data_IF_379976801331
#
_entry.id   IF_379976801331
#
_cell.length_a   1.000
_cell.length_b   1.000
_cell.length_c   1.000
_cell.angle_alpha   90.00
_cell.angle_beta   90.00
_cell.angle_gamma   90.00
#
_symmetry.space_group_name_H-M   'P 1'
#
loop_
_entity.id
_entity.type
_entity.pdbx_description
1 polymer ?
#
# COMPACT_ATOMS: atom_id res chain seq x y z
N UNK A 1 -3.76 6.10 -24.29
CA UNK A 1 -2.23 6.62 -23.81
C UNK A 1 -2.40 7.89 -24.32
N UNK A 2 -1.60 8.72 -23.66
CA UNK A 2 -1.30 10.23 -23.52
C UNK A 2 -2.34 11.11 -23.12
N UNK A 3 -3.34 11.00 -22.31
CA UNK A 3 -4.52 11.53 -21.75
C UNK A 3 -4.24 12.13 -20.50
N UNK A 4 -4.40 13.79 -20.65
CA UNK A 4 -5.24 14.62 -19.28
C UNK A 4 -5.91 14.48 -19.00
N UNK A 5 -6.73 14.14 -17.45
CA UNK A 5 -7.74 14.17 -17.04
C UNK A 5 -8.01 15.03 -16.24
N UNK A 6 -8.19 16.53 -16.41
CA UNK A 6 -8.20 17.60 -15.05
C UNK A 6 -9.27 17.13 -14.35
N UNK A 7 -10.41 16.39 -14.33
CA UNK A 7 -11.50 16.05 -13.87
C UNK A 7 -12.11 15.05 -14.07
N UNK A 8 -11.44 13.74 -13.31
CA UNK A 8 -10.99 12.42 -13.33
C UNK A 8 -12.14 11.72 -12.31
N UNK A 9 -13.18 12.63 -11.46
CA UNK A 9 -13.51 12.05 -10.42
C UNK A 9 -14.73 11.37 -11.18
N UNK A 10 -14.72 9.92 -10.17
CA UNK A 10 -15.68 8.84 -10.52
C UNK A 10 -15.17 8.05 -12.12
N UNK A 11 -14.31 8.23 -12.25
CA UNK A 11 -13.78 7.88 -13.52
C UNK A 11 -13.50 6.41 -13.43
N UNK A 12 -13.95 5.60 -14.78
CA UNK A 12 -13.76 4.33 -14.99
C UNK A 12 -14.47 3.25 -13.81
N UNK A 13 -15.56 3.72 -13.50
CA UNK A 13 -15.98 3.07 -12.52
C UNK A 13 -16.83 1.47 -13.40
N UNK A 14 -16.71 0.17 -12.57
CA UNK A 14 -17.22 -0.77 -12.91
C UNK A 14 -16.51 -1.19 -13.99
N UNK A 15 -15.01 -0.85 -15.10
CA UNK A 15 -14.59 -1.63 -16.07
C UNK A 15 -13.73 -2.60 -15.88
N UNK A 16 -13.84 -3.39 -16.98
CA UNK A 16 -12.64 -4.21 -16.92
C UNK A 16 -11.85 -4.46 -18.36
N UNK A 17 -10.38 -5.33 -17.97
CA UNK A 17 -9.91 -5.11 -19.35
C UNK A 17 -8.95 -3.90 -19.95
N UNK A 18 -9.08 -3.00 -18.63
CA UNK A 18 -8.81 -1.61 -19.06
C UNK A 18 -6.88 -1.64 -18.56
N UNK A 19 -6.62 -0.80 -20.47
CA UNK A 19 -5.30 -0.28 -20.31
C UNK A 19 -5.08 1.02 -20.27
N UNK A 20 -3.98 1.55 -18.91
CA UNK A 20 -3.46 3.12 -18.86
C UNK A 20 -2.16 3.21 -19.44
N UNK A 21 -1.66 4.09 -20.25
CA UNK A 21 -0.45 4.26 -20.44
C UNK A 21 0.05 5.73 -20.74
N UNK A 22 0.51 6.15 -19.90
CA UNK A 22 1.05 7.71 -20.25
C UNK A 22 -0.23 8.55 -19.69
N UNK A 23 -1.14 8.26 -18.01
CA UNK A 23 -2.17 9.06 -18.23
C UNK A 23 -1.74 10.06 -16.38
N UNK A 24 -2.31 11.17 -16.99
CA UNK A 24 -2.42 12.04 -15.71
C UNK A 24 -3.92 12.04 -15.28
N UNK A 25 -4.11 11.89 -14.46
CA UNK A 25 -5.54 12.30 -13.82
C UNK A 25 -5.92 12.23 -12.64
N UNK A 26 -6.70 13.62 -12.00
CA UNK A 26 -7.08 14.04 -11.07
C UNK A 26 -8.31 14.47 -11.03
N UNK A 27 -8.84 13.98 -9.53
CA UNK A 27 -10.06 13.32 -9.13
C UNK A 27 -10.57 11.92 -8.25
N UNK A 28 -11.64 12.24 -7.38
CA UNK A 28 -11.62 11.15 -6.52
C UNK A 28 -11.97 10.12 -6.95
N UNK A 29 -12.01 8.45 -6.33
CA UNK A 29 -12.92 7.71 -6.79
C UNK A 29 -12.64 7.13 -8.12
N UNK A 30 -11.32 7.39 -8.46
CA UNK A 30 -10.77 7.10 -9.88
C UNK A 30 -10.49 5.34 -10.13
N UNK A 31 -10.82 4.25 -11.09
CA UNK A 31 -11.07 2.93 -11.07
C UNK A 31 -11.87 2.23 -10.01
N UNK A 32 -12.93 2.72 -9.48
CA UNK A 32 -13.81 2.17 -8.58
C UNK A 32 -13.95 0.45 -8.96
N UNK A 33 -13.99 -0.54 -8.29
CA UNK A 33 -14.45 -1.79 -8.39
C UNK A 33 -13.91 -2.15 -10.41
N UNK A 34 -13.11 -1.91 -10.89
CA UNK A 34 -12.75 -2.18 -12.03
C UNK A 34 -11.62 -3.77 -11.49
N UNK A 35 -11.67 -4.13 -12.71
CA UNK A 35 -10.81 -5.61 -13.01
C UNK A 35 -9.70 -5.91 -13.90
N UNK A 36 -8.78 -6.57 -13.98
CA UNK A 36 -7.91 -6.53 -14.95
C UNK A 36 -7.42 -5.28 -15.43
N UNK A 37 -6.79 -5.04 -14.99
CA UNK A 37 -6.08 -3.52 -15.48
C UNK A 37 -4.56 -3.77 -15.21
N UNK A 38 -4.03 -2.86 -16.35
CA UNK A 38 -2.52 -2.69 -16.53
C UNK A 38 -1.95 -1.36 -16.71
N UNK A 39 -1.00 -0.80 -16.00
CA UNK A 39 -1.37 0.46 -15.72
C UNK A 39 0.37 0.97 -15.91
N UNK A 40 0.69 1.67 -16.64
CA UNK A 40 1.87 2.11 -16.90
C UNK A 40 2.51 3.46 -16.51
N UNK A 41 3.34 4.39 -16.77
CA UNK A 41 3.35 5.89 -16.39
C UNK A 41 2.39 6.64 -15.98
N UNK A 42 1.74 6.47 -14.80
CA UNK A 42 0.59 6.80 -14.41
C UNK A 42 0.72 7.70 -13.22
N UNK A 43 0.12 8.99 -12.86
CA UNK A 43 0.10 9.72 -12.37
C UNK A 43 -1.40 10.15 -11.52
N UNK A 44 -1.46 10.28 -10.51
CA UNK A 44 -2.85 10.54 -9.88
C UNK A 44 -2.86 11.44 -8.77
N UNK A 45 -3.83 12.69 -8.67
CA UNK A 45 -4.01 13.27 -7.33
C UNK A 45 -5.42 13.01 -7.22
N UNK A 46 -5.82 12.16 -5.84
CA UNK A 46 -6.94 12.52 -5.80
C UNK A 46 -7.80 11.14 -5.11
N UNK A 47 -8.15 10.86 -4.12
CA UNK A 47 -8.62 10.27 -2.81
C UNK A 47 -9.35 9.14 -2.92
N UNK A 48 -9.93 7.82 -2.67
CA UNK A 48 -10.19 6.46 -3.18
C UNK A 48 -10.15 5.72 -4.25
N UNK A 49 -9.00 6.40 -4.69
CA UNK A 49 -8.58 5.34 -6.16
C UNK A 49 -8.31 3.71 -5.98
N UNK A 50 -9.15 3.44 -6.70
CA UNK A 50 -8.91 1.61 -7.10
C UNK A 50 -9.49 1.13 -5.79
N UNK A 51 -10.32 1.58 -5.24
CA UNK A 51 -11.44 1.52 -4.11
C UNK A 51 -12.03 0.00 -4.92
N UNK A 52 -11.84 -1.47 -3.93
CA UNK A 52 -12.71 -2.48 -4.36
C UNK A 52 -12.16 -2.89 -5.77
N UNK A 53 -10.57 -2.69 -6.53
CA UNK A 53 -10.41 -2.64 -7.75
C UNK A 53 -9.76 -4.02 -7.69
N UNK A 54 -9.60 -4.81 -8.45
CA UNK A 54 -9.02 -6.58 -8.42
C UNK A 54 -8.30 -7.04 -10.13
N UNK A 55 -7.45 -7.73 -9.34
CA UNK A 55 -6.31 -8.22 -10.38
C UNK A 55 -5.88 -6.62 -11.48
N UNK A 56 -4.87 -5.81 -10.41
CA UNK A 56 -4.25 -4.41 -11.38
C UNK A 56 -2.76 -4.43 -10.93
N UNK A 57 -2.60 -4.37 -12.49
CA UNK A 57 -1.07 -3.93 -12.40
C UNK A 57 -0.09 -2.99 -13.00
N UNK A 58 0.47 -2.67 -12.16
CA UNK A 58 0.93 -0.68 -12.21
C UNK A 58 2.33 -0.76 -11.92
N UNK A 59 3.00 -0.15 -13.55
CA UNK A 59 4.37 0.30 -12.92
C UNK A 59 4.28 1.86 -13.01
N UNK A 60 5.58 2.00 -12.82
CA UNK A 60 6.34 3.46 -13.03
C UNK A 60 5.13 4.59 -12.52
N UNK A 61 4.24 4.82 -11.33
CA UNK A 61 3.58 5.58 -10.85
C UNK A 61 3.70 6.37 -9.92
N UNK A 62 2.85 7.36 -9.88
CA UNK A 62 3.02 8.66 -8.86
C UNK A 62 1.27 8.54 -8.42
N UNK A 63 1.14 8.48 -7.10
CA UNK A 63 0.07 8.45 -6.34
C UNK A 63 -0.44 9.36 -5.50
N UNK A 64 -0.88 10.42 -5.62
CA UNK A 64 -1.50 11.38 -4.53
C UNK A 64 -3.11 10.94 -3.65
N UNK A 65 -3.18 9.95 -3.27
CA UNK A 65 -4.53 9.14 -2.71
C UNK A 65 -4.60 8.87 -1.25
N UNK A 66 -5.52 9.41 -0.75
CA UNK A 66 -5.95 8.80 0.72
C UNK A 66 -6.75 7.74 0.02
N UNK A 67 -6.63 6.93 1.11
CA UNK A 67 -7.55 5.48 1.21
C UNK A 67 -7.30 4.96 -0.17
N UNK A 68 -6.27 4.72 -0.86
CA UNK A 68 -5.67 4.09 -2.25
C UNK A 68 -5.83 2.67 -1.54
N UNK A 69 -6.45 1.87 -2.95
CA UNK A 69 -6.44 0.41 -2.74
C UNK A 69 -7.32 -0.03 -1.55
N UNK A 70 -8.35 0.73 -1.18
CA UNK A 70 -9.38 0.06 0.03
C UNK A 70 -10.02 -1.01 -0.45
N UNK A 71 -10.46 -2.15 0.51
CA UNK A 71 -10.99 -3.38 -0.03
C UNK A 71 -10.61 -3.87 -1.61
N UNK A 72 -9.91 -3.64 -2.44
CA UNK A 72 -8.66 -4.29 -3.44
C UNK A 72 -8.32 -5.68 -3.35
N UNK A 73 -8.54 -6.60 -4.23
CA UNK A 73 -7.56 -7.83 -4.52
C UNK A 73 -6.78 -7.76 -5.52
N UNK A 74 -5.60 -9.09 -5.11
CA UNK A 74 -4.99 -9.06 -6.31
C UNK A 74 -4.09 -7.86 -7.16
N UNK A 75 -3.94 -7.12 -6.02
CA UNK A 75 -2.91 -5.69 -7.12
C UNK A 75 -1.20 -5.93 -6.22
N UNK A 76 -0.68 -5.64 -7.95
CA UNK A 76 0.86 -5.42 -7.66
C UNK A 76 1.26 -3.87 -8.03
N UNK A 77 2.13 -3.59 -7.52
CA UNK A 77 2.67 -1.73 -7.75
C UNK A 77 4.24 -2.23 -8.30
N UNK A 78 5.06 -2.04 -9.07
CA UNK A 78 6.33 -1.36 -9.08
C UNK A 78 6.61 -0.27 -9.37
N UNK A 79 7.89 -0.09 -8.51
CA UNK A 79 8.82 1.38 -9.22
C UNK A 79 7.85 2.39 -9.04
N UNK A 80 7.30 2.45 -7.72
CA UNK A 80 5.95 3.72 -7.61
C UNK A 80 6.54 4.43 -6.59
N UNK A 81 5.87 5.57 -6.66
CA UNK A 81 5.47 6.53 -4.85
C UNK A 81 4.12 6.64 -5.06
N UNK A 82 3.85 6.18 -3.76
CA UNK A 82 2.35 6.10 -3.41
C UNK A 82 2.64 6.80 -2.01
N UNK A 83 1.76 8.36 -1.50
CA UNK A 83 1.66 9.05 -0.39
C UNK A 83 -0.11 9.36 -0.17
N UNK A 84 -0.38 9.00 0.92
CA UNK A 84 -1.38 9.14 1.79
C UNK A 84 -2.12 8.05 2.53
N UNK A 85 -2.99 8.82 3.41
CA UNK A 85 -3.53 7.56 4.38
C UNK A 85 -4.15 6.58 4.12
N UNK A 86 -3.82 5.56 5.10
CA UNK A 86 -4.81 4.30 5.34
C UNK A 86 -4.74 3.56 3.54
N UNK A 87 -3.44 3.35 3.06
CA UNK A 87 -3.19 2.84 1.87
C UNK A 87 -3.43 0.87 2.00
N UNK A 88 -3.77 0.58 1.30
CA UNK A 88 -4.28 -0.88 1.05
C UNK A 88 -4.89 -0.98 2.04
N UNK A 89 -5.96 -0.28 2.89
CA UNK A 89 -7.17 -0.91 3.97
C UNK A 89 -8.01 -1.89 3.89
N UNK A 90 -7.98 -2.99 4.13
CA UNK A 90 -9.21 -4.37 3.73
C UNK A 90 -8.48 -4.72 2.85
N UNK A 91 -7.38 -5.03 2.40
CA UNK A 91 -6.62 -5.44 0.67
C UNK A 91 -6.65 -6.88 0.98
N UNK A 92 -7.25 -7.41 -0.16
CA UNK A 92 -6.28 -8.84 -0.15
C UNK A 92 -4.94 -8.79 -1.15
N UNK A 93 -4.06 -9.59 -0.88
CA UNK A 93 -2.83 -10.32 -2.34
C UNK A 93 -2.35 -8.62 -2.45
N UNK A 94 -2.14 -7.57 -1.64
CA UNK A 94 -1.43 -6.28 -2.20
C UNK A 94 -0.05 -6.85 -2.13
N UNK A 95 0.80 -6.50 -3.69
CA UNK A 95 2.05 -6.60 -3.39
C UNK A 95 2.40 -5.32 -3.96
N UNK A 96 4.00 -4.73 -3.10
CA UNK A 96 4.81 -3.87 -3.25
C UNK A 96 5.82 -3.67 -3.58
N UNK A 97 6.65 -3.56 -4.79
CA UNK A 97 7.93 -3.85 -5.29
C UNK A 97 8.53 -2.47 -5.56
N UNK A 98 9.82 -2.06 -5.17
CA UNK A 98 10.74 -1.26 -5.24
C UNK A 98 9.62 -0.13 -5.19
N UNK A 99 9.03 0.03 -4.32
CA UNK A 99 7.90 1.18 -3.90
C UNK A 99 8.59 2.37 -2.88
N UNK A 100 8.18 3.35 -2.87
CA UNK A 100 8.13 4.51 -2.07
C UNK A 100 6.93 4.79 -1.82
N UNK A 101 6.54 4.44 0.02
CA UNK A 101 5.50 4.66 0.19
C UNK A 101 5.33 5.79 1.49
N UNK A 102 4.41 6.46 1.84
CA UNK A 102 4.12 7.56 2.70
C UNK A 102 2.82 7.34 3.03
N UNK A 103 2.51 6.77 4.33
CA UNK A 103 1.29 6.57 4.92
C UNK A 103 1.11 6.36 6.01
N UNK A 104 0.41 7.18 6.87
CA UNK A 104 -0.12 7.34 8.24
C UNK A 104 -1.08 5.88 8.14
N UNK A 105 -0.81 4.80 9.23
CA UNK A 105 -2.42 3.87 9.40
C UNK A 105 -2.15 2.90 7.87
N UNK A 106 -0.61 3.03 7.10
CA UNK A 106 -1.21 2.60 6.06
C UNK A 106 -0.37 0.86 5.79
N UNK A 107 -1.24 0.26 4.88
CA UNK A 107 -1.33 -0.98 4.89
C UNK A 107 -1.62 -2.20 6.46
N UNK A 108 -2.96 -1.40 6.90
CA UNK A 108 -3.54 -2.60 7.76
C UNK A 108 -4.73 -3.12 7.24
N UNK A 109 -5.03 -4.04 8.08
CA UNK A 109 -6.27 -5.29 7.82
C UNK A 109 -6.21 -5.52 6.54
N UNK A 110 -4.46 -6.42 5.79
CA UNK A 110 -4.44 -6.30 4.87
C UNK A 110 -3.83 -8.14 4.69
N UNK A 111 -4.65 -9.13 4.06
CA UNK A 111 -4.44 -10.07 4.48
C UNK A 111 -3.37 -10.63 3.13
N UNK A 112 -2.24 -10.80 3.35
CA UNK A 112 -1.16 -11.14 2.59
C UNK A 112 -0.64 -10.24 1.78
N UNK A 113 0.01 -9.27 2.56
CA UNK A 113 0.84 -8.00 2.43
C UNK A 113 2.51 -8.43 2.01
N UNK A 114 2.38 -8.29 0.55
CA UNK A 114 4.14 -8.57 0.21
C UNK A 114 4.66 -7.05 -0.16
N UNK A 115 5.99 -6.34 0.68
CA UNK A 115 6.85 -5.76 -0.12
C UNK A 115 8.12 -6.06 -0.10
N UNK A 116 8.46 -5.57 -0.83
CA UNK A 116 10.00 -6.09 -1.82
C UNK A 116 10.50 -4.85 -2.10
N UNK A 117 12.10 -4.51 -1.76
CA UNK A 117 12.82 -3.63 -1.27
C UNK A 117 11.49 -2.20 -1.62
N UNK A 118 10.94 -2.07 -0.19
CA UNK A 118 10.27 -0.57 0.17
C UNK A 118 10.89 0.30 0.59
N UNK A 119 11.14 1.57 0.46
CA UNK A 119 11.10 2.30 1.40
C UNK A 119 9.71 3.20 1.86
N UNK A 120 9.95 3.28 3.33
CA UNK A 120 8.50 3.57 4.32
C UNK A 120 8.69 5.01 4.55
N UNK A 121 8.59 5.96 3.84
CA UNK A 121 8.94 7.40 4.22
C UNK A 121 7.45 8.32 5.59
N UNK A 122 8.03 8.99 6.12
CA UNK A 122 6.97 9.49 7.28
C UNK A 122 5.92 8.20 7.46
N UNK A 123 5.69 7.17 7.62
CA UNK A 123 4.54 6.04 8.07
C UNK A 123 4.66 5.57 8.81
N UNK A 124 3.57 5.76 9.92
CA UNK A 124 3.38 5.83 10.65
C UNK A 124 2.51 4.57 11.43
N UNK A 125 2.75 3.64 12.33
CA UNK A 125 1.59 3.08 12.75
C UNK A 125 0.55 1.65 11.80
N UNK A 126 1.91 1.40 10.78
CA UNK A 126 1.74 0.28 9.98
C UNK A 126 1.73 -1.16 10.22
N UNK A 127 0.80 -1.76 9.15
CA UNK A 127 0.70 -3.38 9.68
C UNK A 127 -0.11 -3.84 10.31
N UNK A 128 -1.24 -2.59 11.07
CA UNK A 128 -2.07 -3.20 12.22
C UNK A 128 -3.31 -4.57 11.46
N UNK A 129 -3.61 -5.34 12.14
CA UNK A 129 -3.97 -7.00 12.09
C UNK A 129 -3.53 -7.30 10.01
N UNK A 130 -2.48 -7.29 9.88
CA UNK A 130 -2.34 -7.41 8.62
C UNK A 130 -0.98 -8.36 8.78
N UNK A 131 -1.10 -9.88 8.08
CA UNK A 131 -0.65 -10.92 7.40
C UNK A 131 0.97 -9.99 6.59
N UNK A 132 2.12 -9.97 7.11
CA UNK A 132 3.09 -9.51 6.08
C UNK A 132 4.75 -10.43 5.78
N UNK A 133 4.53 -10.14 4.27
CA UNK A 133 6.20 -10.70 4.51
C UNK A 133 6.81 -9.28 3.66
N UNK A 134 7.77 -8.63 4.72
CA UNK A 134 8.24 -7.28 4.12
C UNK A 134 9.72 -7.29 4.29
N UNK A 135 10.33 -6.61 2.77
CA UNK A 135 11.65 -6.06 3.03
C UNK A 135 11.47 -4.90 2.63
N UNK A 136 11.88 -4.08 4.30
CA UNK A 136 12.10 -2.17 4.06
C UNK A 136 13.22 -2.49 4.03
N UNK A 137 13.73 -1.55 3.36
CA UNK A 137 15.27 -1.13 2.91
C UNK A 137 15.00 0.28 3.41
N UNK A 138 16.24 0.89 4.79
CA UNK A 138 16.12 1.92 6.10
C UNK A 138 15.57 1.55 6.88
N UNK A 139 14.46 3.03 7.48
CA UNK A 139 14.05 2.78 8.45
C UNK A 139 12.06 3.17 8.16
N UNK A 140 11.43 1.51 9.23
CA UNK A 140 10.38 2.03 9.51
C UNK A 140 10.11 3.20 10.90
N UNK A 141 9.54 3.88 10.96
CA UNK A 141 8.91 4.94 11.65
C UNK A 141 8.19 4.17 12.59
N UNK A 142 7.19 3.56 12.27
CA UNK A 142 6.06 2.58 13.66
C UNK A 142 5.39 1.70 12.89
N UNK A 143 5.65 0.47 13.81
CA UNK A 143 4.86 -0.66 13.37
C UNK A 143 3.98 -1.06 14.97
N UNK A 144 2.46 -1.45 14.22
CA UNK A 144 1.93 -1.49 15.47
C UNK A 144 1.35 -3.24 14.99
N UNK A 145 0.67 -3.95 16.03
CA UNK A 145 0.26 -4.76 15.98
C UNK A 145 0.13 -5.70 14.60
N UNK A 146 0.97 -6.29 13.98
CA UNK A 146 1.12 -7.14 13.12
C UNK A 146 0.53 -8.32 13.28
N UNK A 147 -0.11 -8.89 12.10
CA UNK A 147 -1.03 -10.30 12.60
C UNK A 147 -0.30 -11.60 12.47
N UNK A 148 1.09 -11.73 11.54
CA UNK A 148 1.54 -12.94 11.67
C UNK A 148 2.56 -12.53 10.19
N UNK A 149 3.44 -13.69 9.73
CA UNK A 149 4.43 -13.45 8.94
C UNK A 149 5.87 -12.87 9.34
N UNK A 150 6.89 -12.12 8.70
CA UNK A 150 8.10 -11.59 8.55
C UNK A 150 7.97 -10.40 7.89
N UNK A 151 8.78 -9.69 9.06
CA UNK A 151 9.05 -8.36 8.89
C UNK A 151 10.63 -7.82 8.64
N UNK A 152 11.60 -7.81 7.61
CA UNK A 152 12.79 -7.53 8.01
C UNK A 152 12.93 -5.74 7.50
N UNK A 153 13.56 -5.11 8.37
CA UNK A 153 14.26 -3.75 7.87
C UNK A 153 15.43 -3.67 8.72
N UNK A 154 16.24 -2.30 8.24
CA UNK A 154 17.52 -1.93 8.68
C UNK A 154 17.25 -0.85 10.06
N UNK A 155 16.40 -0.74 10.23
CA UNK A 155 15.64 0.17 11.51
C UNK A 155 13.90 0.35 11.76
N UNK A 156 13.59 0.25 12.93
CA UNK A 156 12.42 0.27 13.49
C UNK A 156 12.37 1.02 14.39
N UNK A 157 11.52 2.57 14.35
CA UNK A 157 11.41 3.57 15.52
C UNK A 157 10.86 3.00 16.68
N UNK A 158 9.61 2.48 16.49
CA UNK A 158 8.64 2.27 17.16
C UNK A 158 7.78 1.06 17.04
N UNK A 159 8.26 -0.06 17.63
CA UNK A 159 7.40 -0.83 17.86
C UNK A 159 6.49 -1.73 18.66
N UNK A 160 5.23 -1.44 18.48
CA UNK A 160 3.79 -2.04 19.36
C UNK A 160 3.21 -3.33 19.36
N UNK A 161 3.81 -4.08 20.09
CA UNK A 161 2.94 -5.61 19.87
C UNK A 161 2.19 -5.24 21.52
N UNK A 162 0.43 -5.34 21.19
CA UNK A 162 -0.23 -5.62 22.28
C UNK A 162 -0.76 -6.94 22.52
N UNK A 163 -0.43 -7.26 23.90
CA UNK A 163 -0.72 -8.93 23.73
C UNK A 163 -2.25 -9.52 24.10
N UNK A 164 -2.75 -8.57 23.99
CA UNK A 164 -4.23 -8.78 24.08
C UNK A 164 -5.36 -8.88 22.79
N UNK A 165 -4.42 -8.44 21.97
CA UNK A 165 -4.75 -8.13 20.72
C UNK A 165 -4.12 -8.61 19.59
N UNK A 166 -2.70 -9.29 19.53
CA UNK A 166 -2.24 -10.51 18.66
C UNK A 166 -1.72 -11.23 19.46
N UNK A 167 -1.03 -12.33 18.87
CA UNK A 167 -0.11 -12.95 19.35
C UNK A 167 1.39 -12.82 18.69
N UNK A 168 2.58 -12.53 19.50
CA UNK A 168 3.59 -11.89 18.85
C UNK A 168 4.25 -12.44 18.18
N UNK A 169 4.38 -13.80 18.63
CA UNK A 169 5.38 -14.81 18.71
C UNK A 169 4.78 -15.27 16.46
N UNK A 170 3.58 -15.01 16.42
CA UNK A 170 3.56 -15.45 15.10
C UNK A 170 4.14 -14.19 13.91
N UNK A 171 4.43 -13.10 14.23
CA UNK A 171 5.37 -12.38 13.44
C UNK A 171 7.04 -12.04 13.56
N UNK A 172 7.57 -12.88 12.89
CA UNK A 172 9.40 -12.28 13.01
C UNK A 172 9.85 -11.07 12.19
N UNK A 173 10.10 -10.67 13.58
CA UNK A 173 10.75 -9.24 13.12
C UNK A 173 12.25 -9.84 13.34
N UNK A 174 12.87 -8.74 11.68
CA UNK A 174 14.05 -9.16 11.70
C UNK A 174 14.64 -7.69 11.73
N UNK A 175 15.43 -6.87 12.23
CA UNK A 175 16.21 -5.55 12.42
C UNK A 175 17.19 -5.36 13.33
N UNK A 176 17.93 -4.98 12.94
CA UNK A 176 19.62 -4.61 13.31
C UNK A 176 19.18 -3.75 14.66
N UNK A 177 17.89 -2.51 14.31
CA UNK A 177 17.81 -1.77 15.50
C UNK A 177 16.49 -1.05 15.60
N UNK A 178 16.04 -1.66 17.22
CA UNK A 178 14.71 -0.89 16.83
C UNK A 178 14.86 0.17 18.46
N UNK A 179 14.23 1.27 18.24
CA UNK A 179 14.25 1.99 18.73
C UNK A 179 13.01 2.36 20.19
N UNK A 180 12.62 2.39 20.17
CA UNK A 180 11.57 2.06 21.11
C UNK A 180 10.30 0.70 20.91
N UNK A 181 10.36 -0.64 21.97
CA UNK A 181 9.19 -1.39 21.66
C UNK A 181 8.81 -1.47 23.39
N UNK A 182 6.99 -1.76 22.57
CA UNK A 182 5.83 -1.90 23.82
C UNK A 182 5.56 -3.02 23.76
N UNK A 183 5.57 -3.59 24.48
CA UNK A 183 4.77 -5.18 24.49
C UNK A 183 3.95 -5.26 25.45
#
# INVERSE_FOLDING_TARGET
>A
DNVFLPNAAETLWNCSNVTLNQVCAKGDYFAMNCTDMQIDNFELAGNYCFDGAKNVEIHHAKMLSKDAFWNSENVTVYDSYISGEYLGWNSKNLTLVNCTIESLQGMCYVENLVLKNCRLLHTTLAFEYSTVNAEITGKADSILNPKGGTIRADAIGTLILELDKIKPEDTQIICEKIGRAHV
#
